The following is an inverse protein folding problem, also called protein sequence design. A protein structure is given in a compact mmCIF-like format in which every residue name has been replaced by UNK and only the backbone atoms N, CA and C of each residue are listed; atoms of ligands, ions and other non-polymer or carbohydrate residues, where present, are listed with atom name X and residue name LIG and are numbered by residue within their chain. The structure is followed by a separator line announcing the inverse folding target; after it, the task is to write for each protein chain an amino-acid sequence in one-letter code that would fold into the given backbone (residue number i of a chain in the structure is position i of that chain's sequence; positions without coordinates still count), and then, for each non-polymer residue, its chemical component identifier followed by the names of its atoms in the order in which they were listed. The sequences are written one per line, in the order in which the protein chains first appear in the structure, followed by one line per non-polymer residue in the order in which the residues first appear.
data_IF_257272536028
#
_entry.id   IF_257272536028
#
_cell.length_a   1.000
_cell.length_b   1.000
_cell.length_c   1.000
_cell.angle_alpha   90.00
_cell.angle_beta   90.00
_cell.angle_gamma   90.00
#
_symmetry.space_group_name_H-M   'P 1'
#
loop_
_entity.id
_entity.type
_entity.pdbx_description
1 polymer ?
#
# COMPACT_ATOMS: atom_id res chain seq x y z
N UNK A 1 -2.07 -8.76 -2.07
CA UNK A 1 -1.79 -8.12 -2.13
C UNK A 1 -3.25 -6.70 -3.00
N UNK A 2 -2.89 -5.52 -2.82
CA UNK A 2 -4.15 -4.74 -3.31
C UNK A 2 -4.01 -4.91 -4.93
N UNK A 3 -5.19 -3.85 -5.04
CA UNK A 3 -5.62 -4.46 -6.77
C UNK A 3 -5.87 -3.04 -7.31
N UNK A 4 -5.85 -2.02 -6.26
CA UNK A 4 -5.60 -0.36 -7.02
C UNK A 4 -7.08 -0.18 -7.30
N UNK A 5 -8.20 -0.66 -6.23
CA UNK A 5 -9.55 -0.17 -6.55
C UNK A 5 -9.96 1.16 -6.03
N UNK A 6 -8.90 1.70 -5.20
CA UNK A 6 -9.40 2.78 -4.08
C UNK A 6 -8.56 4.03 -4.53
N UNK A 7 -9.15 5.17 -4.01
CA UNK A 7 -8.34 6.32 -4.13
C UNK A 7 -7.34 5.84 -3.11
N UNK A 8 -6.24 7.33 -3.38
CA UNK A 8 -4.66 6.89 -2.48
C UNK A 8 -3.73 8.36 -2.97
N UNK A 9 -2.97 8.91 -1.90
CA UNK A 9 -2.26 9.96 -1.85
C UNK A 9 -1.28 9.76 -1.34
N UNK A 10 -0.22 10.36 -1.55
CA UNK A 10 1.14 11.15 -0.40
C UNK A 10 1.25 12.45 0.09
N UNK A 11 1.73 12.26 1.09
CA UNK A 11 1.56 12.95 2.16
C UNK A 11 3.15 13.69 2.60
N UNK A 12 3.24 14.72 2.36
CA UNK A 12 4.93 15.23 2.89
C UNK A 12 4.94 17.00 3.38
N UNK A 13 4.89 16.74 4.33
CA UNK A 13 5.06 18.52 5.17
C UNK A 13 3.58 18.92 4.94
N UNK A 14 2.43 18.39 5.24
CA UNK A 14 1.15 18.82 5.08
C UNK A 14 1.00 19.07 3.61
N UNK A 15 1.36 18.75 3.08
CA UNK A 15 1.23 18.92 1.81
C UNK A 15 0.59 17.82 1.26
N UNK A 16 -0.54 17.36 0.11
CA UNK A 16 -1.22 16.57 -0.02
C UNK A 16 -0.96 16.09 -1.60
N UNK A 17 -0.60 14.88 -2.36
CA UNK A 17 -0.06 14.75 -3.28
C UNK A 17 -1.07 13.59 -4.24
N UNK A 18 -1.99 13.71 -4.75
CA UNK A 18 -3.16 12.85 -5.19
C UNK A 18 -3.49 12.97 -6.82
N UNK A 19 -4.78 12.62 -7.29
CA UNK A 19 -4.71 13.20 -8.67
C UNK A 19 -6.23 14.12 -8.43
N UNK A 20 -5.57 15.18 -9.40
CA UNK A 20 -6.79 16.06 -9.69
C UNK A 20 -8.10 15.72 -10.23
N UNK A 21 -9.38 15.60 -9.66
CA UNK A 21 -10.36 15.09 -10.04
C UNK A 21 -11.28 15.65 -10.90
N UNK A 22 -11.89 16.13 -11.97
CA UNK A 22 -12.65 16.95 -12.77
C UNK A 22 -13.38 18.09 -11.72
N UNK A 23 -14.38 17.58 -10.82
CA UNK A 23 -15.17 18.39 -9.74
C UNK A 23 -14.62 18.61 -8.68
N UNK A 24 -13.18 18.76 -8.33
CA UNK A 24 -12.37 19.24 -6.89
C UNK A 24 -12.16 20.85 -7.25
N UNK A 25 -13.23 21.26 -6.87
CA UNK A 25 -13.00 22.86 -6.69
C UNK A 25 -12.54 23.11 -5.81
N UNK A 26 -12.24 22.46 -4.53
CA UNK A 26 -11.27 22.52 -3.41
C UNK A 26 -9.69 22.33 -3.87
N UNK A 27 -9.67 21.38 -4.94
CA UNK A 27 -7.86 21.03 -5.06
C UNK A 27 -6.90 21.91 -5.26
N UNK A 28 -6.99 22.89 -5.57
CA UNK A 28 -6.50 24.49 -5.43
C UNK A 28 -6.07 25.26 -4.04
N UNK A 29 -7.57 25.11 -3.71
CA UNK A 29 -7.77 25.58 -2.24
C UNK A 29 -7.08 25.21 -1.35
N UNK A 30 -7.28 23.70 -1.30
CA UNK A 30 -6.07 22.74 -0.56
C UNK A 30 -4.55 23.22 -0.87
N UNK A 31 -4.27 23.34 -1.97
CA UNK A 31 -2.87 23.57 -2.13
C UNK A 31 -2.39 21.80 -2.72
N UNK A 32 -3.22 21.26 -2.99
CA UNK A 32 -2.92 19.89 -3.62
C UNK A 32 -2.12 19.86 -4.67
N UNK A 33 -1.28 18.92 -5.37
CA UNK A 33 -0.28 18.64 -6.25
C UNK A 33 -0.31 17.30 -6.92
N UNK A 34 -0.90 17.68 -8.20
CA UNK A 34 -0.74 16.28 -9.47
C UNK A 34 0.78 15.74 -8.80
N UNK A 35 0.29 14.38 -8.65
CA UNK A 35 1.21 13.36 -8.57
C UNK A 35 1.86 12.80 -9.79
N UNK A 36 1.49 12.65 -10.98
CA UNK A 36 1.05 11.60 -12.35
C UNK A 36 2.82 12.47 -13.01
N UNK A 37 3.60 13.46 -12.78
CA UNK A 37 4.28 14.26 -13.29
C UNK A 37 5.51 13.80 -12.30
N UNK A 38 5.36 13.57 -11.05
CA UNK A 38 6.21 13.93 -10.30
C UNK A 38 7.17 12.26 -10.22
N UNK A 39 8.49 12.80 -9.75
CA UNK A 39 9.24 10.94 -9.88
C UNK A 39 9.71 11.33 -8.04
N UNK A 40 10.06 9.86 -7.63
CA UNK A 40 9.86 9.27 -6.59
C UNK A 40 11.18 10.77 -5.89
N UNK A 41 12.13 11.01 -6.39
CA UNK A 41 13.32 12.16 -6.19
C UNK A 41 13.07 13.30 -6.15
N UNK A 42 11.74 13.66 -6.08
CA UNK A 42 11.20 14.90 -6.03
C UNK A 42 10.85 15.35 -4.95
N UNK A 43 9.98 14.11 -3.95
CA UNK A 43 9.57 13.72 -2.93
C UNK A 43 10.92 13.18 -1.64
N UNK A 44 11.60 12.45 -1.95
CA UNK A 44 12.97 11.98 -1.48
C UNK A 44 14.19 12.29 -1.98
N UNK A 45 14.56 12.94 -1.17
CA UNK A 45 16.07 13.21 -2.12
C UNK A 45 17.12 13.10 -1.25
N UNK A 46 17.08 12.21 0.24
CA UNK A 46 18.27 12.41 1.44
C UNK A 46 17.94 11.10 2.16
N UNK A 47 18.54 10.60 2.13
CA UNK A 47 18.10 9.26 2.88
C UNK A 47 17.79 9.45 4.11
N UNK A 48 16.87 8.78 5.28
CA UNK A 48 16.04 8.76 5.96
C UNK A 48 14.57 9.94 5.89
N UNK A 49 14.82 10.82 4.58
CA UNK A 49 13.47 11.03 4.25
C UNK A 49 12.52 10.04 4.12
N UNK A 50 11.06 10.45 4.46
CA UNK A 50 9.65 9.62 4.91
C UNK A 50 8.72 10.71 4.39
N UNK A 51 8.00 9.76 3.75
CA UNK A 51 6.67 10.43 3.01
C UNK A 51 5.48 9.45 3.45
N UNK A 52 4.21 9.66 3.57
CA UNK A 52 2.92 8.36 4.11
C UNK A 52 2.42 8.15 2.71
N UNK A 53 2.00 7.30 2.20
CA UNK A 53 0.92 6.44 1.39
C UNK A 53 -0.35 6.43 2.11
N UNK A 54 -1.24 6.46 1.78
CA UNK A 54 -2.59 6.41 2.36
C UNK A 54 -3.27 6.03 1.13
N UNK A 55 -3.74 4.60 1.12
CA UNK A 55 -4.50 4.00 -0.01
C UNK A 55 -6.10 3.87 0.75
N UNK A 56 -7.15 3.69 0.18
CA UNK A 56 -8.30 3.77 0.61
C UNK A 56 -8.75 4.65 1.61
N UNK A 57 -9.59 5.72 1.10
CA UNK A 57 -9.94 6.94 2.03
C UNK A 57 -11.42 6.10 2.71
N UNK A 58 -11.54 5.04 2.81
CA UNK A 58 -12.34 4.37 3.35
C UNK A 58 -11.52 4.25 5.13
N UNK A 59 -10.98 2.70 4.43
CA UNK A 59 -10.18 1.97 5.66
C UNK A 59 -9.07 3.14 6.30
N UNK A 60 -8.76 3.93 5.56
CA UNK A 60 -7.63 4.74 5.53
C UNK A 60 -5.93 3.87 6.13
N UNK A 61 -5.56 3.30 4.85
CA UNK A 61 -4.39 2.29 4.88
C UNK A 61 -3.18 3.23 4.78
N UNK A 62 -2.35 3.53 6.42
CA UNK A 62 -1.37 4.06 6.49
C UNK A 62 0.04 3.61 5.89
N UNK A 63 0.87 3.72 4.51
CA UNK A 63 1.51 3.05 4.42
C UNK A 63 3.42 4.62 4.70
N UNK A 64 4.27 3.86 5.44
CA UNK A 64 5.30 5.18 5.98
C UNK A 64 6.86 4.38 4.76
N UNK A 65 6.68 4.79 3.79
CA UNK A 65 7.68 5.03 2.59
C UNK A 65 9.17 5.71 2.90
N UNK A 66 9.72 5.24 3.34
CA UNK A 66 11.48 5.73 3.74
C UNK A 66 12.57 5.42 2.81
N UNK A 67 13.22 6.64 2.09
CA UNK A 67 14.68 6.15 1.48
C UNK A 67 15.33 5.96 2.44
N UNK A 68 15.88 4.81 2.16
CA UNK A 68 17.05 4.28 3.29
C UNK A 68 18.15 4.50 2.76
N UNK A 69 18.66 4.07 1.48
CA UNK A 69 19.89 4.08 0.91
C UNK A 69 19.71 5.19 -0.95
N UNK A 70 20.51 5.60 -1.19
CA UNK A 70 20.71 5.73 -2.55
C UNK A 70 21.87 5.23 -3.44
N UNK A 71 21.58 4.29 -4.02
CA UNK A 71 22.81 3.62 -4.49
C UNK A 71 23.22 3.57 -6.08
N UNK A 72 24.12 2.96 -6.83
CA UNK A 72 24.21 3.26 -8.54
C UNK A 72 23.52 2.35 -9.03
N UNK A 73 22.74 2.76 -9.81
CA UNK A 73 22.17 1.78 -11.06
C UNK A 73 22.89 0.32 -11.14
N UNK A 74 22.02 -0.48 -11.22
CA UNK A 74 22.95 -1.79 -11.87
C UNK A 74 22.21 -2.01 -13.11
N UNK A 75 23.43 -2.19 -14.63
CA UNK A 75 22.56 -2.00 -15.69
C UNK A 75 22.17 -3.71 -15.86
N UNK A 76 22.17 -4.84 -14.77
CA UNK A 76 21.79 -6.20 -15.29
C UNK A 76 20.31 -6.55 -14.30
N UNK A 77 20.29 -5.49 -13.95
CA UNK A 77 18.89 -5.38 -13.02
C UNK A 77 16.94 -4.56 -13.25
N UNK A 78 16.49 -5.63 -13.87
CA UNK A 78 15.20 -5.10 -13.97
C UNK A 78 14.71 -4.76 -12.94
N UNK A 79 14.55 -3.12 -12.91
CA UNK A 79 13.42 -2.27 -11.68
C UNK A 79 12.46 -2.42 -12.25
N UNK A 80 11.28 -2.49 -10.64
CA UNK A 80 11.40 -2.49 -9.70
C UNK A 80 11.48 -3.78 -9.21
N UNK A 81 12.21 -4.30 -7.74
CA UNK A 81 12.40 -5.65 -7.28
C UNK A 81 12.15 -5.28 -5.39
N UNK A 82 11.63 -6.36 -5.16
CA UNK A 82 11.10 -6.62 -3.94
C UNK A 82 13.00 -7.58 -3.18
N UNK A 83 13.22 -6.48 -2.50
CA UNK A 83 14.32 -7.27 -1.63
C UNK A 83 13.91 -8.00 -0.81
N UNK A 84 13.12 -7.84 0.02
CA UNK A 84 12.77 -8.69 1.36
C UNK A 84 11.32 -8.45 1.53
N UNK A 85 10.57 -8.50 2.94
CA UNK A 85 9.04 -8.43 3.12
C UNK A 85 8.64 -9.45 4.08
N UNK A 86 8.00 -9.48 5.00
CA UNK A 86 7.15 -10.15 6.00
C UNK A 86 5.60 -9.73 5.95
N UNK A 87 5.10 -10.79 6.67
CA UNK A 87 3.46 -11.21 6.75
C UNK A 87 3.14 -10.98 5.35
N UNK A 88 1.45 -11.40 5.57
CA UNK A 88 0.38 -11.18 4.34
C UNK A 88 0.09 -9.65 4.38
N UNK A 89 0.06 -8.99 3.10
CA UNK A 89 -0.88 -7.85 2.95
C UNK A 89 -2.59 -8.11 3.29
N UNK A 90 -2.75 -7.08 4.28
CA UNK A 90 -4.53 -6.98 4.17
C UNK A 90 -5.37 -6.99 3.64
N UNK A 91 -6.66 -7.71 3.54
CA UNK A 91 -7.39 -7.92 2.44
C UNK A 91 -7.88 -6.47 2.08
N UNK A 92 -8.32 -7.10 0.93
CA UNK A 92 -9.10 -5.16 0.70
C UNK A 92 -10.30 -5.20 1.23
N UNK A 93 -11.01 -3.76 1.54
CA UNK A 93 -12.40 -3.73 2.75
C UNK A 93 -12.41 -4.57 3.36
N UNK A 94 -11.69 -4.73 4.54
CA UNK A 94 -11.17 -5.40 5.71
C UNK A 94 -11.40 -4.26 6.71
N UNK A 95 -11.73 -3.61 6.46
CA UNK A 95 -12.54 -2.53 7.91
C UNK A 95 -11.41 -1.63 8.02
N UNK A 96 -10.14 -1.45 7.44
CA UNK A 96 -9.08 -0.55 7.72
C UNK A 96 -8.19 -1.30 9.12
N UNK A 97 -7.12 -1.04 9.46
CA UNK A 97 -6.33 -1.53 10.80
C UNK A 97 -6.93 -1.97 12.06
N UNK A 98 -8.30 -1.61 12.16
CA UNK A 98 -9.25 -2.09 13.03
C UNK A 98 -10.19 -3.31 13.03
N UNK A 99 -10.31 -3.72 12.03
CA UNK A 99 -11.51 -4.56 11.06
C UNK A 99 -9.97 -5.75 10.76
N UNK A 100 -8.92 -5.31 10.33
CA UNK A 100 -7.91 -6.43 10.17
C UNK A 100 -7.79 -6.83 11.55
N UNK A 101 -7.56 -6.10 12.07
CA UNK A 101 -7.16 -6.73 13.76
C UNK A 101 -8.12 -7.38 14.07
N UNK A 102 -9.46 -7.11 14.69
CA UNK A 102 -10.72 -8.28 15.05
C UNK A 102 -10.86 -9.56 13.70
N UNK A 103 -10.03 -9.40 12.44
CA UNK A 103 -10.33 -10.66 11.91
C UNK A 103 -9.28 -10.81 12.06
N UNK A 104 -8.14 -10.94 12.67
CA UNK A 104 -6.87 -11.53 13.04
C UNK A 104 -7.03 -12.38 14.34
N UNK A 105 -8.01 -11.82 14.95
CA UNK A 105 -8.35 -12.27 16.81
C UNK A 105 -9.27 -13.66 16.37
N UNK A 106 -10.58 -12.89 15.45
CA UNK A 106 -11.46 -14.35 15.32
C UNK A 106 -10.68 -15.67 14.53
N UNK A 107 -9.45 -15.49 13.81
CA UNK A 107 -9.42 -16.18 13.16
C UNK A 107 -8.28 -17.14 14.00
N UNK A 108 -7.82 -17.28 15.25
CA UNK A 108 -7.18 -17.59 16.21
C UNK A 108 -8.62 -18.33 16.98
N UNK A 109 -9.73 -18.12 16.76
CA UNK A 109 -11.29 -18.69 17.42
C UNK A 109 -11.92 -19.54 16.66
N UNK A 110 -11.86 -20.92 16.23
CA UNK A 110 -12.70 -21.33 15.42
C UNK A 110 -13.68 -21.52 15.86
N UNK A 111 -14.25 -21.47 16.82
CA UNK A 111 -15.86 -21.39 17.66
C UNK A 111 -16.55 -20.32 17.64
N UNK A 112 -15.89 -19.32 17.41
CA UNK A 112 -16.39 -18.06 17.34
C UNK A 112 -17.61 -17.49 16.56
N UNK A 113 -18.30 -17.12 16.82
CA UNK A 113 -19.71 -16.99 15.55
C UNK A 113 -19.42 -16.55 14.50
N UNK A 114 -18.81 -15.40 14.10
CA UNK A 114 -18.16 -14.90 13.04
C UNK A 114 -17.01 -15.41 12.39
N UNK A 115 -16.57 -16.74 12.51
CA UNK A 115 -15.26 -17.44 12.31
C UNK A 115 -15.39 -17.69 10.87
N UNK A 116 -16.59 -18.67 10.90
CA UNK A 116 -16.91 -18.92 9.40
C UNK A 116 -17.58 -18.16 8.21
N UNK A 117 -17.91 -17.12 8.96
CA UNK A 117 -18.19 -15.93 7.64
C UNK A 117 -17.06 -15.39 7.35
N UNK A 118 -15.66 -15.12 8.43
CA UNK A 118 -14.83 -14.49 7.54
C UNK A 118 -13.82 -15.47 6.72
N UNK A 119 -13.77 -16.74 6.98
CA UNK A 119 -13.24 -17.97 6.36
C UNK A 119 -13.93 -18.02 5.07
N UNK A 120 -15.25 -17.75 4.68
CA UNK A 120 -15.85 -17.45 3.66
C UNK A 120 -15.66 -16.49 3.01
N UNK A 121 -15.60 -15.33 3.60
CA UNK A 121 -15.25 -14.00 2.95
C UNK A 121 -13.52 -13.89 1.84
N UNK A 122 -12.71 -14.27 3.07
CA UNK A 122 -11.22 -14.30 2.85
C UNK A 122 -10.86 -15.06 1.82
N UNK A 123 -11.82 -16.50 1.62
CA UNK A 123 -11.31 -17.27 0.39
C UNK A 123 -10.67 -18.21 0.66
N UNK A 124 -9.75 -19.41 -0.03
CA UNK A 124 -9.37 -20.16 0.60
C UNK A 124 -7.91 -20.00 0.36
N UNK A 125 -6.89 -20.09 1.74
CA UNK A 125 -5.47 -20.18 1.48
C UNK A 125 -5.00 -18.65 1.99
N UNK A 126 -5.44 -18.09 2.51
CA UNK A 126 -5.24 -16.30 3.27
C UNK A 126 -4.52 -17.24 4.63
N UNK A 127 -3.17 -16.63 4.54
CA UNK A 127 -2.65 -16.84 6.14
C UNK A 127 -2.45 -15.64 6.16
N UNK A 128 -2.51 -14.54 7.12
CA UNK A 128 -1.62 -13.27 7.87
C UNK A 128 -0.06 -13.54 7.48
N UNK A 129 0.83 -14.87 8.13
CA UNK A 129 1.72 -15.00 8.36
C UNK A 129 2.67 -15.02 7.06
N UNK A 130 1.82 -15.26 5.77
CA UNK A 130 2.61 -15.90 5.03
C UNK A 130 3.21 -14.83 3.72
N UNK A 131 4.36 -14.28 3.37
CA UNK A 131 5.06 -13.57 2.59
C UNK A 131 6.05 -14.61 1.51
N UNK A 132 5.67 -13.98 -0.06
CA UNK A 132 6.40 -14.88 -1.07
C UNK A 132 7.07 -14.13 -1.80
N UNK A 133 8.75 -13.59 -1.12
CA UNK A 133 9.42 -12.66 -2.21
C UNK A 133 9.41 -13.19 -3.41
N UNK A 134 9.29 -14.38 -4.17
CA UNK A 134 9.33 -14.74 -5.24
C UNK A 134 8.64 -14.51 -6.21
N UNK A 135 7.19 -15.01 -5.58
CA UNK A 135 5.89 -14.40 -6.12
C UNK A 135 5.62 -12.96 -6.52
N UNK A 136 5.96 -12.10 -5.79
CA UNK A 136 6.07 -10.88 -5.74
C UNK A 136 7.30 -10.71 -6.97
N UNK A 137 8.16 -10.37 -6.61
CA UNK A 137 8.80 -10.27 -7.97
C UNK A 137 8.85 -10.72 -9.49
N UNK A 138 7.81 -11.76 -9.57
CA UNK A 138 7.31 -12.40 -10.24
C UNK A 138 6.10 -11.35 -11.06
N UNK A 139 5.08 -11.14 -10.28
CA UNK A 139 4.09 -10.42 -10.33
C UNK A 139 4.90 -8.62 -10.93
N UNK A 140 5.60 -8.31 -10.23
CA UNK A 140 6.39 -6.86 -10.59
C UNK A 140 6.68 -6.61 -12.05
N UNK A 141 7.91 -7.91 -12.65
CA UNK A 141 8.16 -7.97 -13.91
C UNK A 141 7.09 -7.99 -14.95
N UNK A 142 6.08 -8.59 -14.94
CA UNK A 142 4.78 -8.89 -15.26
C UNK A 142 4.11 -7.91 -15.75
N UNK A 143 4.29 -6.85 -14.88
CA UNK A 143 3.43 -5.20 -15.36
C UNK A 143 4.15 -4.45 -15.68
N UNK A 144 3.57 -3.55 -16.28
CA UNK A 144 4.87 -2.28 -17.12
C UNK A 144 4.03 -1.49 -16.38
N UNK A 145 5.46 -0.57 -15.72
CA UNK A 145 4.95 0.44 -14.85
C UNK A 145 5.52 1.81 -15.88
#
# INVERSE_FOLDING_TARGET
GWDNSHLHQFIKNRTFYTEKMPDDDLWDIMGNVDYKKMKIFDLLKKEKEKIIYEYDFGDSWGHDIILEKILPVDDNIKYPICLAGNMNCPPEDCGGVDGYAELLEILKQPDHEEYESYIEWLGKGFSPEYFDKDKVNRILKEREF
#
